data_IF_117940495989
#
_entry.id   IF_117940495989
#
_cell.length_a   1.000
_cell.length_b   1.000
_cell.length_c   1.000
_cell.angle_alpha   90.00
_cell.angle_beta   90.00
_cell.angle_gamma   90.00
#
_symmetry.space_group_name_H-M   'P 1'
#
loop_
_entity.id
_entity.type
_entity.pdbx_description
1 polymer ?
#
# COMPACT_ATOMS: atom_id res chain seq x y z
N UNK A 1 -7.52 -22.11 -0.16
CA UNK A 1 -6.13 -21.80 -0.53
C UNK A 1 -5.64 -20.42 -0.71
N UNK A 2 -4.88 -19.64 0.72
CA UNK A 2 -4.68 -18.63 1.12
C UNK A 2 -3.79 -18.36 0.36
N UNK A 3 -4.22 -17.50 -0.45
CA UNK A 3 -3.58 -16.64 -1.52
C UNK A 3 -2.68 -15.58 -0.96
N UNK A 4 -1.37 -15.71 -0.76
CA UNK A 4 -0.71 -14.54 -0.72
C UNK A 4 -0.40 -13.64 -1.72
N UNK A 5 -0.82 -12.52 -2.09
CA UNK A 5 -0.53 -11.00 -3.07
C UNK A 5 0.36 -10.35 -2.77
N UNK A 6 1.29 -10.49 -2.87
CA UNK A 6 2.70 -9.55 -2.26
C UNK A 6 3.29 -9.24 -1.34
N UNK A 7 4.04 -8.43 -0.82
CA UNK A 7 4.81 -8.24 0.48
C UNK A 7 4.16 -8.14 2.06
N UNK A 8 2.83 -8.64 2.12
CA UNK A 8 2.47 -8.60 3.59
C UNK A 8 2.81 -9.32 4.23
N UNK A 9 3.92 -9.97 4.33
CA UNK A 9 4.40 -11.19 4.94
C UNK A 9 5.29 -9.58 5.86
N UNK A 10 5.81 -8.85 5.47
CA UNK A 10 6.92 -7.56 6.31
C UNK A 10 6.03 -7.34 7.43
N UNK A 11 4.73 -7.44 7.64
CA UNK A 11 4.20 -6.61 8.58
C UNK A 11 4.68 -7.71 9.86
N UNK A 12 4.68 -9.28 9.93
CA UNK A 12 5.16 -10.34 10.38
C UNK A 12 6.63 -10.11 10.70
N UNK A 13 7.51 -9.90 9.63
CA UNK A 13 9.25 -9.72 9.98
C UNK A 13 9.32 -8.40 10.56
N UNK A 14 8.79 -7.24 10.35
CA UNK A 14 9.14 -5.82 11.23
C UNK A 14 8.80 -6.82 12.81
N UNK A 15 7.76 -6.78 13.23
CA UNK A 15 6.91 -7.27 14.45
C UNK A 15 8.64 -8.09 15.12
N UNK A 16 8.96 -9.32 14.34
CA UNK A 16 10.19 -10.78 14.82
C UNK A 16 11.07 -9.91 14.83
N UNK A 17 11.90 -9.28 14.29
CA UNK A 17 12.58 -7.98 14.37
C UNK A 17 12.55 -7.11 15.52
N UNK A 18 11.26 -6.47 15.80
CA UNK A 18 10.99 -5.73 17.11
C UNK A 18 11.30 -6.31 18.25
N UNK A 19 10.76 -7.80 18.26
CA UNK A 19 11.01 -8.44 19.41
C UNK A 19 12.06 -9.17 19.62
N UNK A 20 13.11 -9.48 18.37
CA UNK A 20 13.94 -10.09 18.65
C UNK A 20 15.00 -8.50 19.13
N UNK A 21 15.12 -7.78 18.81
CA UNK A 21 15.92 -6.80 19.15
C UNK A 21 15.54 -6.23 20.89
N UNK A 22 13.91 -5.72 21.51
CA UNK A 22 13.83 -5.40 22.26
C UNK A 22 13.29 -6.75 23.85
N UNK A 23 13.11 -7.67 23.18
CA UNK A 23 12.37 -8.64 23.55
C UNK A 23 14.09 -9.37 24.14
N UNK A 24 14.79 -9.91 23.02
CA UNK A 24 16.12 -10.46 22.57
C UNK A 24 17.00 -10.06 23.81
N UNK A 25 17.48 -8.82 22.58
CA UNK A 25 18.55 -8.15 23.47
C UNK A 25 18.43 -7.51 25.03
N UNK A 26 17.13 -6.80 24.68
CA UNK A 26 16.61 -6.59 25.89
C UNK A 26 16.54 -6.70 26.95
N UNK A 27 16.34 -7.84 26.76
CA UNK A 27 15.91 -8.68 28.31
C UNK A 27 17.70 -8.86 28.96
N UNK A 28 18.83 -8.71 28.27
CA UNK A 28 20.13 -8.73 29.05
C UNK A 28 20.44 -7.22 29.70
N UNK A 29 19.71 -6.23 29.16
CA UNK A 29 20.37 -4.93 29.16
C UNK A 29 19.21 -4.25 30.15
N UNK A 30 18.06 -4.55 30.29
CA UNK A 30 16.89 -3.83 31.03
C UNK A 30 16.72 -4.75 32.42
N UNK A 31 16.18 -4.31 33.26
CA UNK A 31 15.69 -5.21 34.58
C UNK A 31 13.94 -5.66 34.04
N UNK A 32 14.18 -6.97 34.71
CA UNK A 32 12.37 -7.97 34.25
C UNK A 32 11.19 -6.44 34.53
N UNK A 33 11.25 -5.84 35.07
CA UNK A 33 9.88 -4.82 35.16
C UNK A 33 10.36 -3.44 34.32
N UNK A 34 11.48 -3.36 34.06
CA UNK A 34 11.42 -2.49 32.71
C UNK A 34 11.67 -3.30 31.17
N UNK A 35 11.88 -4.41 30.90
CA UNK A 35 11.64 -5.01 29.94
C UNK A 35 10.13 -5.24 28.97
N UNK A 36 8.76 -5.24 29.61
CA UNK A 36 7.68 -5.01 29.09
C UNK A 36 7.85 -3.82 28.17
N UNK A 37 7.89 -2.62 28.69
CA UNK A 37 8.08 -0.85 28.10
C UNK A 37 8.27 -0.97 27.33
N UNK A 38 10.14 -2.00 27.10
CA UNK A 38 10.94 -1.46 25.83
C UNK A 38 10.67 -2.74 25.29
N UNK A 39 10.22 -3.65 24.88
CA UNK A 39 9.31 -4.87 23.95
C UNK A 39 8.16 -4.01 23.42
N UNK A 40 7.10 -2.70 24.06
CA UNK A 40 6.37 -1.87 23.56
C UNK A 40 6.74 -1.20 22.69
N UNK A 41 7.90 -0.24 23.03
CA UNK A 41 8.32 0.52 22.14
C UNK A 41 8.82 -0.12 20.81
N UNK A 42 9.51 -1.74 20.73
CA UNK A 42 9.35 -2.58 19.42
C UNK A 42 8.31 -2.85 18.64
N UNK A 43 7.23 -2.97 20.03
CA UNK A 43 5.75 -3.25 19.19
C UNK A 43 5.51 -2.27 18.10
N UNK A 44 5.62 -0.98 18.91
CA UNK A 44 5.30 0.21 18.48
C UNK A 44 6.15 0.36 16.77
N UNK A 45 7.39 0.65 17.12
CA UNK A 45 8.09 0.71 16.55
C UNK A 45 7.83 -0.39 14.62
N UNK A 46 7.29 -1.78 15.42
CA UNK A 46 6.72 -2.59 14.17
C UNK A 46 5.74 -2.03 13.40
N UNK A 47 4.92 -1.77 14.68
CA UNK A 47 3.28 -0.68 13.61
C UNK A 47 3.60 -0.12 13.30
N UNK A 48 4.25 1.33 13.50
CA UNK A 48 4.66 2.15 12.06
C UNK A 48 5.10 1.72 11.13
N UNK A 49 6.25 1.13 11.09
CA UNK A 49 7.20 0.18 10.04
C UNK A 49 5.78 -0.25 9.60
N UNK A 50 4.69 -0.73 9.71
CA UNK A 50 3.91 -2.02 9.05
C UNK A 50 3.39 -0.64 8.07
N UNK A 51 2.40 0.27 8.88
CA UNK A 51 1.56 1.49 8.63
C UNK A 51 2.03 2.21 7.56
N UNK A 52 3.40 2.81 7.44
CA UNK A 52 3.66 3.44 6.37
C UNK A 52 4.56 2.75 5.31
N UNK A 53 4.80 1.24 5.19
CA UNK A 53 4.85 0.51 4.25
C UNK A 53 3.95 0.12 3.68
N UNK A 54 2.36 -0.43 4.43
CA UNK A 54 1.37 -0.60 3.74
C UNK A 54 1.37 0.65 3.08
N UNK A 55 0.75 1.86 3.74
CA UNK A 55 0.50 3.02 2.78
C UNK A 55 1.20 3.40 1.45
N UNK A 56 2.64 3.05 1.48
CA UNK A 56 3.62 3.31 0.17
C UNK A 56 3.34 2.67 -0.91
N UNK A 57 2.82 1.27 -0.21
CA UNK A 57 2.72 -0.08 -1.27
C UNK A 57 1.58 -0.51 -1.81
N UNK A 58 0.11 0.21 -0.64
CA UNK A 58 -1.68 -0.16 -1.24
C UNK A 58 -2.14 1.15 -1.92
N UNK A 59 -1.45 2.59 -1.27
CA UNK A 59 -2.06 3.71 -1.94
C UNK A 59 -1.44 4.70 -2.73
N UNK A 60 0.21 5.20 -2.39
CA UNK A 60 0.79 6.18 -2.69
C UNK A 60 1.91 5.33 -4.12
N UNK A 61 2.12 4.54 -4.50
CA UNK A 61 3.26 3.57 -5.24
C UNK A 61 2.19 3.47 -6.30
N UNK A 62 1.05 3.13 -6.53
CA UNK A 62 0.12 2.34 -7.28
C UNK A 62 -0.44 3.74 -7.65
N UNK A 63 -0.94 4.86 -7.28
CA UNK A 63 -1.47 6.68 -7.72
C UNK A 63 -0.45 6.38 -8.37
N UNK A 64 0.68 6.37 -7.80
CA UNK A 64 2.13 7.45 -8.83
C UNK A 64 1.74 6.71 -9.84
N UNK A 65 1.80 5.45 -10.07
CA UNK A 65 1.55 4.85 -11.64
C UNK A 65 1.04 4.70 -12.15
N UNK A 66 -0.46 4.66 -11.72
CA UNK A 66 -1.67 4.99 -12.40
C UNK A 66 -1.18 6.72 -12.90
N UNK A 67 -1.11 7.22 -12.84
CA UNK A 67 -0.84 9.02 -12.46
C UNK A 67 0.08 9.46 -13.38
N UNK A 68 1.32 8.54 -13.62
CA UNK A 68 2.31 8.60 -15.12
C UNK A 68 1.85 7.85 -16.13
N UNK A 69 1.44 6.59 -15.96
CA UNK A 69 0.86 5.84 -17.25
C UNK A 69 -0.73 6.75 -17.96
N UNK A 70 -1.29 7.75 -16.90
CA UNK A 70 -2.23 8.07 -17.73
C UNK A 70 -1.60 9.74 -18.43
N UNK A 71 -1.17 10.49 -17.80
CA UNK A 71 -0.08 11.52 -18.51
C UNK A 71 0.71 10.69 -19.99
N UNK A 72 1.32 9.90 -20.09
CA UNK A 72 1.56 9.23 -21.05
C UNK A 72 0.89 8.86 -22.04
N UNK A 73 -0.60 8.57 -21.76
CA UNK A 73 -1.71 8.13 -22.67
C UNK A 73 -2.33 9.23 -22.91
N UNK A 74 -2.29 9.95 -22.40
CA UNK A 74 -3.01 11.05 -22.61
C UNK A 74 -2.38 12.05 -24.09
N UNK A 75 -0.77 12.04 -23.09
CA UNK A 75 0.22 12.80 -25.03
C UNK A 75 0.14 11.72 -25.98
N UNK A 76 -0.31 10.64 -25.58
CA UNK A 76 -0.01 9.38 -27.07
C UNK A 76 -1.62 9.81 -27.56
N UNK A 77 -2.53 9.75 -27.08
CA UNK A 77 -4.35 9.99 -27.90
C UNK A 77 -3.84 11.58 -28.50
N UNK A 78 -3.06 13.05 -27.55
CA UNK A 78 -3.38 14.00 -28.31
C UNK A 78 -2.94 13.85 -29.50
N UNK A 79 -1.37 13.13 -29.47
CA UNK A 79 -0.55 12.77 -31.07
C UNK A 79 -1.09 12.05 -31.95
N UNK A 80 -1.72 11.24 -31.54
CA UNK A 80 -2.78 10.40 -32.77
C UNK A 80 -3.73 11.26 -33.46
N UNK A 81 -4.64 12.32 -32.51
CA UNK A 81 -5.65 13.01 -32.94
C UNK A 81 -4.89 14.49 -34.08
N UNK A 82 -3.73 14.55 -33.69
CA UNK A 82 -3.36 15.74 -34.28
C UNK A 82 -2.69 15.20 -35.61
N UNK A 83 -2.30 13.92 -35.17
CA UNK A 83 -1.53 13.36 -36.79
C UNK A 83 -2.50 12.61 -37.44
N UNK A 84 -3.93 12.98 -37.17
CA UNK A 84 -5.21 12.32 -38.03
C UNK A 84 -5.34 10.93 -38.30
N UNK A 85 -4.41 10.21 -36.98
CA UNK A 85 -4.04 8.49 -37.44
C UNK A 85 -5.35 8.03 -35.97
N UNK A 86 -5.90 8.62 -35.12
CA UNK A 86 -6.57 8.17 -34.26
C UNK A 86 -7.75 7.49 -34.56
N UNK A 87 -7.92 6.25 -34.15
CA UNK A 87 -9.11 5.34 -34.20
C UNK A 87 -9.13 4.33 -32.75
N UNK A 88 -10.25 3.76 -32.73
CA UNK A 88 -10.71 2.88 -31.76
C UNK A 88 -10.56 1.49 -31.98
N UNK A 89 -10.17 1.30 -33.04
CA UNK A 89 -10.20 -0.15 -33.16
C UNK A 89 -10.75 -0.75 -34.57
N UNK A 90 -10.40 -1.89 -35.00
CA UNK A 90 -11.33 -2.54 -35.96
C UNK A 90 -12.94 -2.93 -35.71
N UNK A 91 -13.35 -2.19 -37.23
CA UNK A 91 -14.91 -2.39 -36.68
C UNK A 91 -15.73 -1.27 -35.67
N UNK A 92 -14.87 0.11 -35.35
CA UNK A 92 -15.33 1.26 -34.73
C UNK A 92 -15.35 2.21 -36.04
N UNK A 93 -16.26 3.55 -35.62
CA UNK A 93 -17.24 4.25 -36.52
C UNK A 93 -15.56 5.14 -36.71
N UNK A 94 -14.91 5.63 -37.84
CA UNK A 94 -13.82 6.31 -37.58
C UNK A 94 -14.57 7.93 -37.49
N UNK A 95 -13.49 8.47 -36.94
CA UNK A 95 -13.89 10.28 -36.77
C UNK A 95 -13.73 11.00 -38.43
N UNK A 96 -14.71 11.13 -38.19
CA UNK A 96 -15.33 12.28 -39.74
C UNK A 96 -14.36 14.06 -39.48
N UNK A 97 -14.10 14.24 -38.38
CA UNK A 97 -13.78 15.60 -38.19
C UNK A 97 -12.72 15.12 -36.89
N UNK A 98 -11.65 16.52 -36.88
CA UNK A 98 -10.54 16.23 -35.89
C UNK A 98 -11.48 16.67 -34.40
N UNK A 99 -12.35 17.36 -34.51
CA UNK A 99 -13.60 17.72 -33.79
C UNK A 99 -14.21 16.87 -33.24
N UNK A 100 -14.05 15.47 -33.97
CA UNK A 100 -14.99 14.62 -33.72
C UNK A 100 -14.10 13.91 -32.86
N UNK A 101 -12.23 13.42 -33.89
CA UNK A 101 -11.64 12.40 -33.24
C UNK A 101 -11.03 13.01 -31.65
N UNK A 102 -11.21 14.01 -31.70
CA UNK A 102 -10.94 14.81 -29.98
C UNK A 102 -11.79 14.08 -28.99
N UNK A 103 -13.05 14.24 -29.15
CA UNK A 103 -14.34 13.86 -28.43
C UNK A 103 -13.87 12.31 -28.31
N UNK A 104 -13.76 11.47 -29.18
CA UNK A 104 -14.03 9.96 -28.93
C UNK A 104 -12.48 9.47 -28.10
N UNK A 105 -11.13 10.49 -28.43
CA UNK A 105 -9.97 10.25 -27.62
C UNK A 105 -10.53 10.27 -26.44
N UNK A 106 -10.84 11.63 -25.81
CA UNK A 106 -11.37 12.07 -24.51
C UNK A 106 -12.27 11.45 -23.70
N UNK A 107 -13.04 10.73 -24.16
CA UNK A 107 -14.42 9.64 -24.26
C UNK A 107 -13.56 8.54 -23.32
N UNK A 108 -12.66 7.79 -24.93
CA UNK A 108 -11.63 6.67 -24.37
C UNK A 108 -10.98 6.90 -23.15
N UNK A 109 -9.87 8.43 -23.19
CA UNK A 109 -9.06 7.98 -22.49
C UNK A 109 -9.95 8.12 -20.17
N UNK A 110 -11.03 8.69 -20.25
CA UNK A 110 -11.97 8.51 -19.68
C UNK A 110 -12.29 7.14 -19.08
N UNK A 111 -12.63 6.29 -20.04
CA UNK A 111 -13.06 5.27 -19.59
C UNK A 111 -12.24 4.13 -19.34
N UNK A 112 -10.52 4.41 -20.05
CA UNK A 112 -9.52 4.02 -19.79
C UNK A 112 -8.78 4.25 -18.30
N UNK A 113 -9.31 5.50 -18.06
CA UNK A 113 -8.71 5.84 -16.13
C UNK A 113 -9.68 5.10 -15.49
N UNK A 114 -11.24 4.90 -15.97
CA UNK A 114 -11.44 4.52 -14.82
C UNK A 114 -11.31 3.35 -14.59
N UNK A 115 -11.28 2.41 -15.85
CA UNK A 115 -10.52 0.83 -15.64
C UNK A 115 -9.37 0.88 -15.11
N UNK A 116 -8.47 1.70 -15.04
CA UNK A 116 -6.84 1.68 -14.66
C UNK A 116 -6.96 1.80 -13.17
N UNK A 117 -8.38 2.59 -12.19
CA UNK A 117 -7.87 2.96 -11.47
C UNK A 117 -8.40 1.87 -10.34
N UNK A 118 -9.63 0.89 -10.80
CA UNK A 118 -9.69 -0.89 -10.28
C UNK A 118 -8.93 -1.63 -10.34
N UNK A 119 -8.01 -1.65 -11.16
CA UNK A 119 -7.60 -3.28 -11.25
C UNK A 119 -6.30 -2.87 -10.88
N UNK A 120 -5.44 -1.91 -10.07
CA UNK A 120 -4.19 -1.86 -9.49
C UNK A 120 -4.14 -2.04 -7.94
N UNK A 121 -5.12 -2.73 -7.27
CA UNK A 121 -5.01 -2.94 -6.12
C UNK A 121 -4.31 -4.61 -5.64
N UNK A 122 -3.52 -4.24 -4.51
CA UNK A 122 -3.16 -5.37 -4.08
C UNK A 122 -1.61 -6.05 -3.06
N UNK A 123 -1.42 -5.16 -2.46
CA UNK A 123 -0.44 -5.67 -1.25
C UNK A 123 -1.20 -6.04 -0.03
N UNK A 124 -2.35 -7.63 -0.22
CA UNK A 124 -2.55 -8.15 1.07
C UNK A 124 -1.89 -9.08 1.18
N UNK A 125 -2.30 -9.49 2.82
CA UNK A 125 -1.63 -10.17 4.07
C UNK A 125 -3.23 -10.99 4.17
N UNK A 126 -3.67 -12.06 4.38
CA UNK A 126 -4.89 -12.24 3.95
C UNK A 126 -6.07 -12.16 3.54
N UNK A 127 -5.60 -11.45 2.52
CA UNK A 127 -6.99 -10.30 1.64
C UNK A 127 -6.93 -9.27 2.68
N UNK A 128 -6.14 -9.06 3.47
CA UNK A 128 -6.33 -7.77 4.28
C UNK A 128 -4.99 -6.68 3.68
N UNK A 129 -5.28 -5.78 3.54
CA UNK A 129 -4.52 -4.65 3.18
C UNK A 129 -3.19 -4.54 4.54
N UNK A 130 -2.23 -4.83 4.12
CA UNK A 130 -0.72 -4.62 5.69
C UNK A 130 -1.13 -3.84 6.51
N UNK A 131 -1.15 -2.35 6.09
CA UNK A 131 -1.28 -1.57 7.34
C UNK A 131 -2.14 -1.53 8.37
N UNK A 132 -2.99 -2.50 8.17
CA UNK A 132 -4.31 -2.34 9.06
C UNK A 132 -3.57 -3.70 10.24
N UNK A 133 -2.55 -4.25 10.05
CA UNK A 133 -1.98 -5.10 11.26
C UNK A 133 -0.67 -4.61 12.13
N UNK A 134 -1.18 -3.24 11.46
CA UNK A 134 -0.56 -2.14 12.27
C UNK A 134 -1.21 -2.04 13.93
N UNK A 135 -2.46 -1.99 13.66
CA UNK A 135 -3.42 -1.96 14.75
C UNK A 135 -3.07 -2.79 15.71
N UNK A 136 -3.06 -4.20 14.89
CA UNK A 136 -2.69 -5.47 15.83
C UNK A 136 -1.40 -5.54 16.75
N UNK A 137 0.02 -4.39 16.45
CA UNK A 137 1.07 -4.69 16.76
C UNK A 137 0.84 -3.51 17.76
N UNK A 138 0.22 -2.49 17.60
CA UNK A 138 -0.31 -1.64 18.69
C UNK A 138 -0.67 -1.93 19.77
N UNK A 139 -1.94 -2.82 19.07
CA UNK A 139 -2.58 -3.17 21.02
C UNK A 139 -1.82 -4.44 21.33
N UNK A 140 -1.06 -5.31 20.43
CA UNK A 140 -0.11 -5.54 21.14
C UNK A 140 1.37 -5.29 22.23
N UNK A 141 1.07 -4.46 21.91
CA UNK A 141 2.44 -3.05 22.73
C UNK A 141 1.73 -3.05 23.66
N UNK A 142 -0.29 -2.13 23.35
CA UNK A 142 -0.87 -2.02 24.56
C UNK A 142 -0.53 -3.21 25.93
N UNK A 143 -0.88 -4.07 25.60
CA UNK A 143 -1.14 -4.95 26.50
C UNK A 143 0.45 -5.47 27.09
N UNK A 144 1.20 -5.11 26.26
CA UNK A 144 2.91 -5.05 27.17
C UNK A 144 2.89 -3.91 28.09
N UNK A 145 2.34 -2.69 27.56
CA UNK A 145 2.76 -1.76 29.05
C UNK A 145 1.78 -2.18 29.94
N UNK A 146 0.80 -2.49 29.82
CA UNK A 146 -0.12 -3.20 30.81
C UNK A 146 0.54 -3.91 31.60
N UNK A 147 1.01 -5.20 31.25
CA UNK A 147 1.39 -5.79 32.12
C UNK A 147 2.91 -5.47 32.69
N UNK A 148 3.67 -4.65 31.85
CA UNK A 148 4.71 -3.90 32.62
C UNK A 148 3.87 -2.89 33.96
N UNK A 149 3.02 -2.23 33.87
CA UNK A 149 2.50 -1.55 34.65
C UNK A 149 2.35 -2.88 35.96
N UNK A 150 1.20 -3.60 35.74
CA UNK A 150 1.18 -4.29 36.64
C UNK A 150 2.48 -5.23 37.19
N UNK A 151 3.18 -5.68 36.39
CA UNK A 151 4.62 -6.20 37.30
C UNK A 151 4.62 -4.92 38.08
N UNK A 152 5.27 -4.07 38.03
CA UNK A 152 5.72 -2.81 38.53
C UNK A 152 5.30 -2.21 39.72
N UNK A 153 3.36 -2.81 40.00
CA UNK A 153 2.33 -2.71 41.07
C UNK A 153 2.42 -3.44 42.19
N UNK A 154 3.06 -4.72 42.14
CA UNK A 154 3.52 -6.27 42.43
C UNK A 154 4.78 -5.98 43.31
#
# INVERSE_FOLDING_TARGET
MIIWRGWGILAFIYAAVGMILFAGIGSKLVSSTALPFLIAIGLLGAAAATWFTGIAMNRTAPQRKIDAWLQDRRAQLTHLVETGQFSLGPGQPQPSSMAEAQQMADALFEHERQQTTRAFNGHTLFWIPMQYFAFVWAGVAVLAVVTGVIGALR
#
